data_IF_096306931627
#
_entry.id   IF_096306931627
#
_cell.length_a   1.000
_cell.length_b   1.000
_cell.length_c   1.000
_cell.angle_alpha   90.00
_cell.angle_beta   90.00
_cell.angle_gamma   90.00
#
_symmetry.space_group_name_H-M   'P 1'
#
loop_
_entity.id
_entity.type
_entity.pdbx_description
1 polymer ?
#
# COMPACT_ATOMS: atom_id res chain seq x y z
N UNK A 1 1.14 14.73 -1.88
CA UNK A 1 1.60 14.08 -0.87
C UNK A 1 0.59 13.23 -0.75
N UNK A 2 1.18 12.04 0.00
CA UNK A 2 0.25 11.04 0.35
C UNK A 2 0.28 9.99 1.79
N UNK A 3 -0.79 10.38 1.97
CA UNK A 3 -0.94 10.06 3.39
C UNK A 3 -1.04 8.66 3.58
N UNK A 4 -0.35 7.81 4.74
CA UNK A 4 -0.40 6.53 5.02
C UNK A 4 -0.34 6.03 6.33
N UNK A 5 -1.62 5.15 6.42
CA UNK A 5 -1.85 4.83 8.11
C UNK A 5 -2.20 3.25 7.86
N UNK A 6 -1.41 2.93 8.98
CA UNK A 6 -1.47 1.23 9.58
C UNK A 6 -2.48 1.42 10.37
N UNK A 7 -3.85 0.99 9.65
CA UNK A 7 -5.08 0.63 10.51
C UNK A 7 -4.81 0.01 11.94
N UNK A 8 -4.37 -1.21 11.16
CA UNK A 8 -4.06 -2.50 11.96
C UNK A 8 -2.61 -2.98 12.10
N UNK A 9 -2.14 -3.63 13.51
CA UNK A 9 -0.67 -3.88 13.33
C UNK A 9 -0.55 -5.25 13.42
N UNK A 10 -1.91 -6.12 14.00
CA UNK A 10 -1.57 -7.36 14.85
C UNK A 10 -2.05 -8.80 13.81
N UNK A 11 -1.64 -9.93 14.27
CA UNK A 11 -1.51 -10.92 12.99
C UNK A 11 -2.31 -11.81 13.79
N UNK A 12 -2.64 -12.98 13.10
CA UNK A 12 -3.65 -14.09 13.85
C UNK A 12 -5.20 -13.78 14.71
N UNK A 13 -5.11 -13.09 15.34
CA UNK A 13 -6.45 -12.81 16.41
C UNK A 13 -6.08 -11.54 16.51
N UNK A 14 -7.66 -10.36 16.95
CA UNK A 14 -7.48 -9.37 17.22
C UNK A 14 -7.51 -9.28 18.63
N UNK A 15 -6.85 -8.55 19.35
CA UNK A 15 -6.82 -8.47 21.01
C UNK A 15 -7.49 -6.91 21.10
N UNK A 16 -8.05 -6.64 22.34
CA UNK A 16 -8.78 -5.57 22.90
C UNK A 16 -7.90 -4.28 22.57
N UNK A 17 -6.68 -4.10 22.18
CA UNK A 17 -6.10 -3.01 22.30
C UNK A 17 -4.79 -3.00 20.78
N UNK A 18 -5.22 -4.11 19.97
CA UNK A 18 -4.49 -4.36 18.69
C UNK A 18 -5.78 -5.15 17.36
N UNK A 19 -5.86 -3.96 16.59
CA UNK A 19 -6.37 -4.45 15.44
C UNK A 19 -5.67 -5.24 14.55
N UNK A 20 -6.30 -6.26 14.07
CA UNK A 20 -5.71 -7.31 12.60
C UNK A 20 -4.91 -6.38 11.59
N UNK A 21 -4.30 -6.91 10.44
CA UNK A 21 -4.10 -6.72 9.55
C UNK A 21 -4.90 -5.69 8.85
N UNK A 22 -4.37 -4.22 8.36
CA UNK A 22 -4.78 -3.54 7.61
C UNK A 22 -4.23 -1.90 7.21
N UNK A 23 -3.83 -1.72 6.05
CA UNK A 23 -3.01 -0.17 5.61
C UNK A 23 -3.71 0.20 4.62
N UNK A 24 -3.90 1.82 5.21
CA UNK A 24 -4.86 2.29 4.18
C UNK A 24 -3.94 4.28 3.22
N UNK A 25 -3.70 3.91 2.38
CA UNK A 25 -3.63 5.21 1.73
C UNK A 25 -4.23 5.87 1.16
N UNK A 26 -4.17 7.63 1.04
CA UNK A 26 -4.81 8.48 0.32
C UNK A 26 -4.10 9.44 -0.49
N UNK A 27 -4.40 9.62 -1.42
CA UNK A 27 -3.88 10.27 -2.65
C UNK A 27 -4.74 10.66 -3.26
N UNK A 28 -4.63 12.32 -3.68
CA UNK A 28 -5.70 13.26 -4.26
C UNK A 28 -7.00 12.87 -4.32
N UNK A 29 -7.83 12.62 -3.12
CA UNK A 29 -8.94 12.15 -3.10
C UNK A 29 -9.35 10.81 -3.11
N UNK A 30 -8.60 9.79 -3.48
CA UNK A 30 -8.63 8.65 -3.73
C UNK A 30 -7.79 7.83 -2.56
N UNK A 31 -8.55 6.58 -2.61
CA UNK A 31 -7.85 5.57 -1.35
C UNK A 31 -7.81 4.13 -1.48
N UNK A 32 -6.45 3.72 -1.07
CA UNK A 32 -6.22 2.18 -1.27
C UNK A 32 -6.76 1.60 -0.05
N UNK A 33 -7.07 0.59 0.10
CA UNK A 33 -6.98 -0.30 1.86
C UNK A 33 -6.28 -1.57 1.05
N UNK A 34 -5.10 -1.91 1.70
CA UNK A 34 -4.36 -3.21 1.70
C UNK A 34 -4.44 -3.77 2.80
N UNK A 35 -5.01 -4.91 2.61
CA UNK A 35 -5.61 -6.15 3.91
C UNK A 35 -7.13 -5.29 4.44
N UNK A 36 -7.82 -6.18 5.17
CA UNK A 36 -8.84 -5.88 6.06
C UNK A 36 -9.01 -6.93 6.53
N UNK A 37 -8.23 -7.15 7.54
CA UNK A 37 -8.81 -7.66 8.70
C UNK A 37 -9.87 -7.34 9.83
N UNK A 38 -10.27 -8.05 10.46
CA UNK A 38 -11.56 -7.86 11.40
C UNK A 38 -11.19 -6.40 12.09
N UNK A 39 -12.36 -5.38 12.33
CA UNK A 39 -12.49 -4.51 13.01
C UNK A 39 -12.03 -3.45 11.94
N UNK A 40 -11.52 -3.17 10.81
CA UNK A 40 -10.89 -2.45 10.28
C UNK A 40 -11.63 -1.04 10.11
N UNK A 41 -13.26 -1.25 9.86
CA UNK A 41 -14.13 -0.16 9.99
C UNK A 41 -13.99 0.62 10.91
N UNK A 42 -13.37 -0.36 12.12
CA UNK A 42 -13.58 0.81 13.67
C UNK A 42 -12.11 1.50 13.67
N UNK A 43 -11.36 0.54 13.22
CA UNK A 43 -9.91 1.45 13.41
C UNK A 43 -9.97 2.94 12.47
N UNK A 44 -10.10 2.97 10.95
CA UNK A 44 -10.79 3.87 10.28
C UNK A 44 -11.42 4.99 10.88
N UNK A 45 -12.42 4.69 11.80
CA UNK A 45 -13.64 5.81 12.31
C UNK A 45 -12.89 6.13 13.40
N UNK A 46 -11.87 5.43 14.11
CA UNK A 46 -11.38 6.28 14.98
C UNK A 46 -10.24 7.03 14.82
N UNK A 47 -9.55 6.88 13.35
CA UNK A 47 -8.61 7.59 13.01
C UNK A 47 -9.68 8.98 12.21
N UNK A 48 -11.19 8.97 12.52
CA UNK A 48 -11.62 9.78 11.49
C UNK A 48 -11.28 9.73 9.99
N UNK A 49 -10.94 8.46 9.26
CA UNK A 49 -11.28 8.72 7.85
C UNK A 49 -12.44 7.81 7.31
N UNK A 50 -12.76 8.72 6.33
CA UNK A 50 -13.75 8.24 5.03
C UNK A 50 -13.78 7.07 4.65
N UNK A 51 -14.39 5.58 4.78
CA UNK A 51 -14.62 4.77 3.73
C UNK A 51 -14.88 5.71 2.41
N UNK A 52 -15.44 6.22 1.92
CA UNK A 52 -16.19 6.93 1.12
C UNK A 52 -14.97 6.48 -0.18
N UNK A 53 -13.49 7.41 0.13
CA UNK A 53 -12.63 7.29 -1.60
C UNK A 53 -12.40 6.03 -1.64
N UNK A 54 -12.64 4.97 -0.62
CA UNK A 54 -11.88 3.44 -1.03
C UNK A 54 -12.11 3.81 -2.47
N UNK A 55 -11.40 3.28 -3.65
CA UNK A 55 -11.75 2.55 -5.13
C UNK A 55 -11.25 1.47 -5.12
N UNK A 56 -10.06 1.33 -4.33
CA UNK A 56 -9.73 -0.30 -4.29
C UNK A 56 -9.04 -1.06 -2.81
N UNK A 57 -9.39 -2.35 -2.59
CA UNK A 57 -9.15 -3.00 -1.49
C UNK A 57 -8.36 -4.11 -2.51
N UNK A 58 -7.12 -4.03 -1.67
CA UNK A 58 -5.95 -4.86 -2.27
C UNK A 58 -5.63 -6.24 -0.66
N UNK A 59 -5.67 -7.35 -1.36
CA UNK A 59 -5.44 -8.63 -0.66
C UNK A 59 -3.84 -9.00 -0.75
N UNK A 60 -2.67 -9.36 0.11
CA UNK A 60 -1.61 -10.01 0.42
C UNK A 60 -2.02 -11.40 0.05
N UNK A 61 -3.16 -12.15 0.83
CA UNK A 61 -3.57 -13.57 0.63
C UNK A 61 -4.83 -13.76 1.44
N UNK A 62 -5.12 -14.87 1.74
CA UNK A 62 -6.64 -15.00 2.02
C UNK A 62 -7.00 -15.53 3.62
N UNK A 63 -5.93 -15.65 4.33
CA UNK A 63 -5.91 -15.81 6.23
C UNK A 63 -7.12 -15.02 7.11
N UNK A 64 -7.66 -15.43 7.89
CA UNK A 64 -8.88 -14.57 8.25
C UNK A 64 -8.40 -13.30 8.59
N UNK A 65 -7.02 -13.31 9.71
CA UNK A 65 -6.84 -11.63 9.74
C UNK A 65 -6.66 -10.59 8.81
N UNK A 66 -6.77 -11.08 7.53
CA UNK A 66 -6.06 -10.24 6.24
C UNK A 66 -7.53 -9.78 5.86
N UNK A 67 -8.84 -10.72 6.04
CA UNK A 67 -10.02 -10.34 5.06
C UNK A 67 -11.16 -10.76 5.67
N UNK A 68 -11.51 -11.00 6.72
CA UNK A 68 -12.55 -11.10 7.45
C UNK A 68 -13.34 -10.24 7.84
N UNK A 69 -12.74 -8.69 8.08
CA UNK A 69 -12.97 -7.93 8.34
C UNK A 69 -14.19 -7.24 6.88
N UNK A 70 -13.91 -7.75 5.35
CA UNK A 70 -14.15 -7.42 4.28
C UNK A 70 -15.73 -7.36 4.29
N UNK A 71 -16.61 -8.56 4.81
CA UNK A 71 -18.23 -7.95 4.43
C UNK A 71 -18.50 -6.98 5.19
N UNK A 72 -18.19 -6.78 6.88
CA UNK A 72 -17.98 -5.91 7.28
C UNK A 72 -18.18 -3.77 6.99
N UNK A 73 -16.72 -4.16 5.90
CA UNK A 73 -16.26 -3.16 5.38
C UNK A 73 -17.53 -2.35 4.14
N UNK A 74 -17.49 -3.48 3.07
CA UNK A 74 -18.77 -3.08 2.23
C UNK A 74 -19.97 -2.46 2.54
N UNK A 75 -20.01 -3.88 3.73
CA UNK A 75 -21.36 -3.03 4.36
C UNK A 75 -21.57 -1.56 5.18
N UNK A 76 -20.24 -1.17 5.31
CA UNK A 76 -19.91 0.48 5.71
C UNK A 76 -19.98 1.27 4.50
N UNK A 77 -19.21 0.82 3.69
CA UNK A 77 -19.47 1.80 2.38
C UNK A 77 -20.69 1.69 1.71
N UNK A 78 -21.50 0.64 2.00
CA UNK A 78 -23.25 0.53 0.91
C UNK A 78 -23.95 1.77 2.08
N UNK A 79 -23.62 1.55 3.48
CA UNK A 79 -24.31 2.59 4.37
C UNK A 79 -23.73 3.78 4.17
N UNK A 80 -22.39 4.32 3.68
CA UNK A 80 -22.24 5.44 3.56
C UNK A 80 -22.78 6.15 2.39
N UNK A 81 -23.47 5.60 1.81
CA UNK A 81 -24.31 5.61 0.41
C UNK A 81 -23.35 5.67 -1.24
N UNK A 82 -22.28 4.93 -0.75
CA UNK A 82 -20.93 4.78 -1.76
C UNK A 82 -22.28 4.26 -3.16
N UNK A 83 -22.26 4.49 -4.52
CA UNK A 83 -22.61 4.09 -5.29
C UNK A 83 -21.66 3.81 -6.66
N UNK A 84 -20.77 3.96 -6.81
CA UNK A 84 -19.58 3.85 -7.31
C UNK A 84 -18.67 2.65 -6.82
N UNK A 85 -18.10 1.80 -8.34
CA UNK A 85 -18.00 0.66 -7.96
C UNK A 85 -16.55 0.49 -6.95
N UNK A 86 -16.29 -0.39 -6.16
CA UNK A 86 -14.83 -1.27 -5.52
C UNK A 86 -14.29 -1.80 -6.47
N UNK A 87 -13.04 -1.71 -6.50
CA UNK A 87 -11.75 -2.75 -7.35
C UNK A 87 -11.32 -3.69 -5.91
N UNK A 88 -11.75 -4.88 -5.83
CA UNK A 88 -10.91 -6.35 -5.62
C UNK A 88 -10.06 -6.51 -5.67
N UNK A 89 -8.61 -6.45 -5.69
CA UNK A 89 -7.30 -7.11 -5.80
C UNK A 89 -6.60 -7.81 -5.21
N UNK A 90 -6.38 -8.91 -5.48
CA UNK A 90 -5.76 -10.15 -4.74
C UNK A 90 -5.06 -11.32 -5.74
N UNK A 91 -4.46 -12.53 -4.81
CA UNK A 91 -3.97 -13.92 -5.71
C UNK A 91 -4.83 -14.47 -6.34
N UNK A 92 -4.74 -15.23 -6.81
CA UNK A 92 -5.79 -15.98 -7.51
C UNK A 92 -6.65 -17.11 -7.03
N UNK A 93 -8.13 -16.80 -7.05
CA UNK A 93 -8.80 -17.43 -6.23
C UNK A 93 -10.08 -15.97 -5.37
N UNK A 94 -9.40 -15.26 -5.39
CA UNK A 94 -10.20 -13.83 -5.02
C UNK A 94 -11.49 -13.89 -5.00
N UNK A 95 -12.29 -13.95 -6.58
CA UNK A 95 -13.52 -14.22 -6.65
C UNK A 95 -14.43 -15.36 -5.62
N UNK A 96 -13.80 -16.69 -5.86
CA UNK A 96 -14.47 -17.52 -4.92
C UNK A 96 -14.60 -16.95 -3.16
N UNK A 97 -13.44 -16.81 -2.80
CA UNK A 97 -13.16 -16.41 -1.43
C UNK A 97 -14.30 -15.22 -1.16
N UNK A 98 -14.58 -13.58 -1.78
CA UNK A 98 -15.29 -12.87 -2.18
C UNK A 98 -16.97 -13.07 -1.80
N UNK A 99 -16.71 -14.20 -2.95
CA UNK A 99 -18.12 -14.94 -2.98
C UNK A 99 -18.75 -15.42 -2.20
N UNK A 100 -17.82 -16.10 -1.63
CA UNK A 100 -18.15 -16.85 0.07
C UNK A 100 -18.57 -16.16 1.04
N UNK A 101 -17.72 -15.01 1.32
CA UNK A 101 -17.77 -14.09 2.36
C UNK A 101 -19.31 -13.50 2.06
N UNK A 102 -19.49 -12.98 1.27
CA UNK A 102 -20.54 -11.97 0.79
C UNK A 102 -22.50 -12.69 0.93
N UNK A 103 -22.06 -14.23 0.89
CA UNK A 103 -23.23 -15.16 1.67
C UNK A 103 -24.25 -14.32 2.57
N UNK A 104 -23.37 -13.77 3.48
CA UNK A 104 -23.52 -12.52 4.91
C UNK A 104 -24.46 -11.54 4.24
N UNK A 105 -23.55 -10.70 3.18
CA UNK A 105 -24.04 -9.64 2.78
C UNK A 105 -24.31 -9.64 1.29
N UNK A 106 -25.07 -10.03 0.56
CA UNK A 106 -26.08 -10.47 -0.41
C UNK A 106 -26.06 -8.29 -1.38
N UNK A 107 -26.43 -8.12 -0.70
CA UNK A 107 -26.71 -6.96 -1.28
C UNK A 107 -25.74 -5.58 -1.15
N UNK A 108 -25.48 -5.12 -2.07
CA UNK A 108 -24.54 -3.68 -1.95
C UNK A 108 -24.95 -3.01 -2.63
N UNK A 109 -25.27 -1.72 -2.82
CA UNK A 109 -25.72 -0.63 -3.78
C UNK A 109 -24.72 -0.31 -4.89
N UNK A 110 -23.33 -1.22 -5.03
CA UNK A 110 -22.26 -0.55 -6.31
C UNK A 110 -21.87 -2.25 -6.31
N UNK A 111 -21.22 -1.67 -7.13
CA UNK A 111 -20.14 -3.14 -8.67
C UNK A 111 -19.15 -3.65 -7.08
N UNK A 112 -18.82 -4.95 -7.49
CA UNK A 112 -17.65 -5.32 -7.19
C UNK A 112 -16.80 -5.40 -8.37
N UNK A 113 -15.86 -5.05 -8.65
CA UNK A 113 -14.52 -5.85 -9.99
C UNK A 113 -13.97 -6.54 -9.18
N UNK A 114 -13.60 -7.18 -9.77
CA UNK A 114 -12.26 -8.50 -9.26
C UNK A 114 -11.52 -8.71 -9.62
N UNK A 115 -10.55 -8.25 -9.63
CA UNK A 115 -9.10 -8.63 -10.43
C UNK A 115 -8.20 -9.33 -9.95
N UNK A 116 -8.01 -10.48 -9.98
CA UNK A 116 -6.69 -11.84 -9.77
C UNK A 116 -5.43 -11.45 -10.42
N UNK A 117 -4.64 -11.23 -9.67
CA UNK A 117 -3.36 -11.26 -9.79
C UNK A 117 -2.50 -12.52 -10.27
N UNK A 118 -1.90 -12.20 -11.83
CA UNK A 118 -0.97 -13.04 -12.72
C UNK A 118 -0.16 -13.15 -12.75
N UNK A 119 0.84 -14.86 -12.51
CA UNK A 119 2.04 -14.72 -12.22
C UNK A 119 2.95 -14.27 -11.09
N UNK A 120 4.54 -13.81 -11.07
CA UNK A 120 4.83 -13.48 -9.81
C UNK A 120 5.35 -12.28 -9.29
N UNK A 121 4.94 -11.54 -10.43
CA UNK A 121 4.75 -9.52 -10.69
C UNK A 121 3.70 -9.38 -11.85
N UNK A 122 3.02 -7.84 -11.17
CA UNK A 122 2.40 -7.60 -12.03
C UNK A 122 1.59 -5.67 -11.37
N UNK A 123 1.98 -4.79 -12.45
CA UNK A 123 1.54 -4.08 -12.09
C UNK A 123 0.82 -2.95 -13.01
N UNK A 124 -0.06 -2.67 -11.88
CA UNK A 124 -1.25 -1.78 -11.80
C UNK A 124 -1.27 -0.89 -11.37
N UNK A 125 -2.43 0.20 -12.49
CA UNK A 125 -2.20 1.51 -12.54
C UNK A 125 -4.03 2.12 -11.77
N UNK A 126 -3.93 2.63 -10.65
CA UNK A 126 -5.45 3.14 -10.42
C UNK A 126 -5.25 4.70 -9.75
N UNK A 127 -6.22 5.24 -10.31
CA UNK A 127 -6.08 7.21 -9.63
C UNK A 127 -4.84 7.52 -9.41
N UNK A 128 -3.97 6.89 -10.26
CA UNK A 128 -2.03 7.99 -9.78
C UNK A 128 -1.34 6.79 -9.22
N UNK A 129 -1.95 6.26 -8.54
CA UNK A 129 -1.50 4.85 -7.41
C UNK A 129 -0.60 4.08 -9.09
N UNK A 130 0.85 3.52 -8.68
CA UNK A 130 1.62 2.65 -9.87
C UNK A 130 1.88 1.71 -8.67
N UNK A 131 0.84 0.45 -8.87
CA UNK A 131 1.02 -0.45 -7.92
C UNK A 131 1.72 -1.65 -8.92
N UNK A 132 2.83 -2.21 -7.75
CA UNK A 132 3.66 -3.39 -8.05
C UNK A 132 3.09 -4.41 -7.02
N UNK A 133 2.52 -5.63 -7.83
CA UNK A 133 2.30 -6.58 -6.62
C UNK A 133 3.52 -7.44 -7.18
N UNK A 134 4.01 -7.98 -6.28
CA UNK A 134 5.17 -9.53 -6.23
C UNK A 134 5.08 -10.91 -5.15
N UNK A 135 5.33 -11.82 -5.86
CA UNK A 135 5.17 -12.95 -4.88
C UNK A 135 5.86 -12.89 -3.83
N UNK A 136 5.78 -13.39 -2.88
CA UNK A 136 6.48 -13.49 -1.22
C UNK A 136 6.33 -15.30 -0.81
N UNK A 137 7.46 -15.32 -0.28
CA UNK A 137 7.02 -16.79 0.77
C UNK A 137 6.44 -16.97 1.69
N UNK A 138 5.40 -17.56 1.71
CA UNK A 138 4.48 -17.97 2.85
C UNK A 138 3.76 -19.37 2.46
N UNK A 139 2.47 -19.74 3.32
CA UNK A 139 2.27 -21.08 3.40
C UNK A 139 0.80 -21.26 1.83
N UNK A 140 0.87 -19.80 1.82
CA UNK A 140 -0.41 -20.07 0.60
C UNK A 140 0.50 -18.72 -0.25
N UNK A 141 -0.59 -19.05 -1.22
CA UNK A 141 -0.20 -18.14 -2.11
C UNK A 141 -0.35 -16.37 -1.69
N UNK A 142 0.69 -15.71 -1.62
CA UNK A 142 0.59 -14.55 -0.98
C UNK A 142 1.68 -13.14 -1.54
N UNK A 143 1.08 -12.14 -1.79
CA UNK A 143 1.96 -10.71 -2.56
C UNK A 143 2.05 -9.69 -1.35
N UNK A 144 3.38 -9.22 -1.60
CA UNK A 144 3.74 -7.88 -1.19
C UNK A 144 3.39 -7.11 -2.45
N UNK A 145 3.32 -5.58 -2.03
CA UNK A 145 2.77 -4.19 -2.84
C UNK A 145 3.43 -3.56 -2.51
N UNK A 146 4.10 -2.87 -3.78
CA UNK A 146 5.03 -1.54 -3.69
C UNK A 146 3.94 -0.52 -4.75
N UNK A 147 3.67 0.41 -3.70
CA UNK A 147 3.14 2.17 -4.59
C UNK A 147 3.93 2.99 -4.50
N UNK A 148 3.24 3.33 -5.77
CA UNK A 148 4.77 4.27 -6.30
C UNK A 148 3.58 5.46 -6.80
N UNK A 149 3.42 6.86 -6.24
CA UNK A 149 3.36 7.88 -6.66
C UNK A 149 4.31 8.57 -7.63
N UNK A 150 3.90 9.04 -9.25
CA UNK A 150 4.90 9.44 -9.94
C UNK A 150 4.82 10.91 -10.05
N UNK A 151 6.06 11.41 -10.01
CA UNK A 151 6.48 12.96 -10.02
C UNK A 151 6.84 13.83 -11.44
N UNK A 152 5.63 14.36 -12.50
CA UNK A 152 6.34 14.78 -13.38
C UNK A 152 7.60 15.84 -13.73
N UNK A 153 8.11 15.51 -14.38
CA UNK A 153 9.03 17.00 -14.77
C UNK A 153 9.25 18.34 -14.69
N UNK A 154 9.77 19.32 -14.38
CA UNK A 154 9.52 20.72 -14.64
C UNK A 154 8.89 20.96 -15.43
N UNK A 155 8.03 22.06 -15.53
CA UNK A 155 7.24 22.47 -17.21
C UNK A 155 8.31 23.78 -17.24
N UNK A 156 9.05 23.99 -18.87
CA UNK A 156 10.07 24.68 -18.92
C UNK A 156 9.26 25.92 -20.02
N UNK A 157 8.79 26.81 -19.01
CA UNK A 157 8.22 28.10 -19.50
C UNK A 157 8.40 28.84 -20.08
N UNK A 158 10.32 28.80 -20.98
CA UNK A 158 10.81 29.63 -21.55
C UNK A 158 11.03 28.64 -22.57
N UNK A 159 11.27 27.16 -22.51
CA UNK A 159 10.71 26.34 -24.06
C UNK A 159 9.62 26.41 -24.63
N UNK A 160 8.38 26.34 -23.59
CA UNK A 160 7.26 26.58 -24.52
C UNK A 160 6.96 28.09 -24.74
N UNK A 161 7.44 29.18 -24.40
CA UNK A 161 7.75 30.59 -25.25
C UNK A 161 8.56 30.27 -26.35
N UNK A 162 9.45 30.18 -26.62
CA UNK A 162 10.76 29.79 -28.01
C UNK A 162 9.59 28.75 -28.83
N UNK A 163 8.91 27.58 -28.28
CA UNK A 163 8.12 27.17 -29.26
C UNK A 163 6.66 28.00 -29.95
N UNK A 164 5.81 29.02 -29.45
CA UNK A 164 5.10 29.61 -29.19
C UNK A 164 3.68 28.96 -29.48
N UNK A 165 3.82 28.07 -27.93
CA UNK A 165 2.99 27.27 -27.21
C UNK A 165 1.81 28.50 -26.60
N UNK A 166 0.56 28.57 -27.08
CA UNK A 166 -0.58 29.38 -26.45
C UNK A 166 -0.50 29.03 -25.05
N UNK A 167 -0.34 30.16 -24.05
CA UNK A 167 -0.86 29.57 -22.12
C UNK A 167 -1.63 28.96 -21.82
N UNK A 168 -2.64 28.83 -22.55
CA UNK A 168 -3.92 27.84 -22.54
C UNK A 168 -3.86 26.35 -22.56
N UNK A 169 -3.02 26.05 -23.25
CA UNK A 169 -2.39 24.75 -23.38
C UNK A 169 -1.37 24.09 -22.30
N UNK A 170 -0.59 25.22 -21.10
CA UNK A 170 0.35 24.95 -20.63
C UNK A 170 -0.26 24.03 -19.55
N UNK A 171 -1.19 24.14 -19.09
CA UNK A 171 -2.00 23.04 -18.23
C UNK A 171 -1.93 21.97 -18.50
N UNK A 172 -2.61 21.63 -19.64
CA UNK A 172 -2.92 20.20 -20.23
C UNK A 172 -2.01 19.89 -20.46
N UNK A 173 -0.63 20.03 -21.14
CA UNK A 173 0.91 19.71 -21.26
C UNK A 173 1.73 19.23 -19.74
N UNK A 174 1.23 20.16 -18.96
CA UNK A 174 1.73 19.90 -17.65
C UNK A 174 1.36 18.69 -17.03
N UNK A 175 -0.18 18.33 -17.32
CA UNK A 175 -1.27 16.96 -16.84
C UNK A 175 -0.67 15.69 -17.94
N UNK A 176 0.01 15.58 -19.05
CA UNK A 176 0.62 14.96 -19.98
C UNK A 176 -0.35 14.70 -21.24
N UNK A 177 -1.10 15.89 -21.34
CA UNK A 177 -2.29 15.69 -22.33
C UNK A 177 -1.45 16.17 -23.62
N UNK A 178 -1.59 15.99 -24.92
CA UNK A 178 -1.41 16.46 -25.86
C UNK A 178 -2.23 17.10 -26.11
N UNK A 179 -1.49 18.25 -27.12
CA UNK A 179 -2.65 19.55 -27.87
C UNK A 179 -2.36 19.73 -28.91
N UNK A 180 -3.52 19.99 -29.98
CA UNK A 180 -3.54 20.30 -30.89
C UNK A 180 -3.78 22.12 -31.44
N UNK A 181 -3.28 22.65 -31.76
CA UNK A 181 -4.00 24.34 -32.16
C UNK A 181 -4.42 24.21 -33.32
N UNK A 182 -5.50 25.18 -33.48
CA UNK A 182 -6.26 25.40 -34.75
C UNK A 182 -5.87 25.50 -36.50
N UNK A 183 -4.66 25.86 -36.34
CA UNK A 183 -3.60 26.28 -37.54
C UNK A 183 -3.08 24.77 -37.63
N UNK A 184 -3.28 23.51 -36.86
CA UNK A 184 -2.73 21.97 -36.75
C UNK A 184 -1.36 21.94 -36.27
N UNK A 185 -1.18 22.44 -35.50
CA UNK A 185 0.43 22.35 -34.85
C UNK A 185 0.20 21.83 -33.90
N UNK A 186 0.86 20.70 -33.75
CA UNK A 186 0.77 19.29 -32.51
C UNK A 186 2.19 19.57 -31.58
N UNK A 187 1.67 19.76 -30.39
CA UNK A 187 2.60 19.98 -29.29
C UNK A 187 2.03 18.69 -28.07
N UNK A 188 3.54 18.21 -27.76
CA UNK A 188 3.45 16.86 -26.69
C UNK A 188 3.95 17.03 -25.43
N UNK A 189 3.96 16.84 -24.13
CA UNK A 189 4.47 16.86 -22.75
C UNK A 189 6.14 17.14 -22.84
N UNK A 190 6.45 16.29 -23.54
CA UNK A 190 7.78 15.90 -23.68
C UNK A 190 8.71 17.34 -24.42
N UNK A 191 7.86 17.83 -25.45
CA UNK A 191 8.58 19.21 -26.01
C UNK A 191 9.20 20.61 -24.49
N UNK A 192 8.04 20.31 -23.35
CA UNK A 192 8.09 21.06 -22.40
C UNK A 192 8.33 20.85 -21.17
N UNK A 193 8.51 19.65 -20.93
CA UNK A 193 8.44 19.01 -19.78
C UNK A 193 9.93 17.93 -19.63
N UNK A 194 10.51 18.54 -17.94
CA UNK A 194 12.01 18.64 -18.00
C UNK A 194 11.67 16.99 -17.70
N UNK A 195 12.75 15.85 -17.43
CA UNK A 195 12.98 14.54 -16.62
C UNK A 195 12.01 14.63 -15.57
N UNK A 196 11.33 13.29 -15.55
CA UNK A 196 10.24 12.67 -14.46
C UNK A 196 11.48 13.11 -13.41
N UNK A 197 10.89 13.39 -12.16
CA UNK A 197 11.55 13.92 -10.81
C UNK A 197 11.14 12.40 -10.04
N UNK A 198 12.57 12.10 -8.77
CA UNK A 198 12.18 10.77 -7.80
C UNK A 198 10.09 11.80 -7.51
N UNK A 199 9.73 10.27 -7.08
CA UNK A 199 8.26 10.39 -7.10
C UNK A 199 8.27 10.10 -5.37
N UNK A 200 7.61 9.54 -4.78
CA UNK A 200 6.99 8.84 -3.32
C UNK A 200 6.68 7.92 -3.64
N UNK A 201 7.54 6.35 -2.89
CA UNK A 201 7.74 4.81 -2.68
C UNK A 201 7.06 4.34 -1.32
N UNK A 202 6.07 3.47 -1.06
CA UNK A 202 5.91 3.10 0.21
C UNK A 202 5.47 1.49 -0.52
N UNK A 203 6.67 0.43 0.35
CA UNK A 203 6.51 -1.13 0.28
C UNK A 203 6.04 -1.74 1.71
N UNK A 204 4.78 -2.83 1.17
CA UNK A 204 4.16 -3.67 2.51
C UNK A 204 4.95 -4.69 1.75
N UNK A 205 5.16 -5.65 3.05
CA UNK A 205 4.79 -7.21 2.88
C UNK A 205 4.48 -7.73 4.50
N UNK A 206 3.70 -8.50 4.33
CA UNK A 206 3.03 -9.41 5.72
C UNK A 206 3.54 -10.45 5.27
N UNK A 207 3.20 -11.68 6.46
CA UNK A 207 3.49 -13.09 5.97
C UNK A 207 4.26 -13.95 5.05
N UNK A 208 5.56 -13.93 5.56
CA UNK A 208 6.44 -14.00 4.58
C UNK A 208 7.91 -14.44 5.15
N UNK A 209 8.42 -15.10 4.40
CA UNK A 209 9.62 -15.40 4.94
C UNK A 209 10.75 -14.11 4.24
N UNK A 210 12.09 -14.10 4.33
CA UNK A 210 12.81 -12.71 3.39
C UNK A 210 13.16 -13.86 2.12
N UNK A 211 13.03 -13.00 1.36
CA UNK A 211 12.81 -13.24 -0.20
C UNK A 211 13.46 -12.15 -0.59
N UNK A 212 14.25 -12.90 -2.07
CA UNK A 212 14.73 -11.78 -2.61
C UNK A 212 13.99 -10.53 -3.74
N UNK A 213 12.31 -10.96 -3.64
CA UNK A 213 11.50 -9.36 -4.06
C UNK A 213 11.37 -8.85 -3.38
N UNK A 214 11.63 -9.41 -1.92
CA UNK A 214 11.41 -8.01 -1.02
C UNK A 214 12.62 -7.37 -1.03
N UNK A 215 13.46 -6.95 -0.96
CA UNK A 215 14.56 -6.45 -0.94
C UNK A 215 14.94 -5.19 -2.32
N UNK A 216 14.37 -6.53 -3.76
CA UNK A 216 14.64 -5.42 -5.07
C UNK A 216 13.36 -4.60 -4.52
N UNK A 217 12.10 -5.14 -4.75
CA UNK A 217 10.82 -3.99 -4.60
C UNK A 217 10.81 -3.29 -3.83
N UNK A 218 11.46 -3.26 -2.56
CA UNK A 218 11.62 -2.46 -1.22
C UNK A 218 12.84 -1.15 -1.37
N UNK A 219 13.75 -0.96 -2.56
CA UNK A 219 14.68 -0.81 -2.61
C UNK A 219 14.30 1.24 -3.19
N UNK A 220 14.95 1.63 -2.51
CA UNK A 220 14.88 3.08 -2.24
C UNK A 220 13.35 3.26 -1.66
N UNK A 221 12.62 3.06 -0.62
CA UNK A 221 11.19 3.05 -0.55
C UNK A 221 11.40 4.66 0.69
N UNK A 222 10.63 5.04 0.25
CA UNK A 222 10.27 6.44 1.66
C UNK A 222 9.95 5.42 2.67
N UNK A 223 9.07 4.68 2.86
CA UNK A 223 8.83 3.86 3.68
C UNK A 223 8.40 2.36 3.45
N UNK A 224 9.38 1.69 4.30
CA UNK A 224 8.56 0.20 4.17
C UNK A 224 7.96 -0.43 5.32
N UNK A 225 7.18 -0.98 5.19
CA UNK A 225 5.94 -1.34 6.25
C UNK A 225 6.37 -3.24 6.03
N UNK A 226 6.92 -3.63 7.14
CA UNK A 226 7.33 -4.95 7.12
C UNK A 226 6.34 -5.74 8.09
N UNK A 227 6.11 -7.06 8.14
CA UNK A 227 5.49 -7.92 9.09
C UNK A 227 7.70 -7.80 10.40
N UNK A 228 6.81 -8.23 11.07
CA UNK A 228 7.55 -8.36 12.38
C UNK A 228 7.37 -9.20 13.57
N UNK A 229 6.85 -10.87 13.12
CA UNK A 229 5.43 -11.18 14.15
C UNK A 229 6.22 -11.72 15.32
N UNK A 230 7.72 -11.62 15.20
CA UNK A 230 8.85 -12.15 16.72
C UNK A 230 9.85 -10.98 16.72
N UNK A 231 9.90 -10.49 17.59
CA UNK A 231 10.79 -9.83 18.74
C UNK A 231 12.48 -10.17 19.14
N UNK A 232 12.01 -11.32 19.30
CA UNK A 232 12.69 -12.94 19.99
C UNK A 232 13.61 -13.80 18.80
N UNK A 233 14.98 -13.74 18.97
CA UNK A 233 15.67 -14.82 18.23
C UNK A 233 15.45 -16.02 18.59
N UNK A 234 15.35 -16.36 19.67
CA UNK A 234 14.85 -17.73 20.13
C UNK A 234 13.71 -18.23 19.43
N UNK A 235 12.64 -17.53 18.87
CA UNK A 235 11.63 -17.71 18.27
C UNK A 235 11.74 -18.04 16.57
N UNK A 236 13.25 -18.19 15.94
CA UNK A 236 13.48 -18.16 14.60
C UNK A 236 12.99 -19.61 14.06
N UNK A 237 12.94 -20.87 14.53
CA UNK A 237 12.35 -21.84 14.17
C UNK A 237 11.13 -22.18 13.67
N UNK A 238 10.27 -21.15 14.73
CA UNK A 238 8.92 -20.89 15.08
C UNK A 238 8.41 -20.28 13.33
N UNK A 239 9.28 -19.02 13.59
CA UNK A 239 9.15 -17.85 12.27
C UNK A 239 9.37 -18.72 11.25
N UNK A 240 10.42 -19.67 10.65
CA UNK A 240 10.74 -19.93 10.05
C UNK A 240 9.58 -21.36 9.31
N UNK A 241 9.43 -22.09 10.33
CA UNK A 241 8.31 -23.25 10.36
C UNK A 241 6.63 -22.79 9.89
N UNK A 242 6.26 -21.20 10.57
CA UNK A 242 5.04 -20.85 10.18
C UNK A 242 5.45 -20.02 8.77
N UNK A 243 6.65 -19.50 8.68
CA UNK A 243 6.94 -18.95 7.31
C UNK A 243 6.95 -17.37 7.66
N UNK A 244 6.80 -16.75 8.54
CA UNK A 244 7.16 -15.94 9.43
C UNK A 244 8.46 -14.99 9.21
N UNK A 245 8.25 -13.74 9.74
CA UNK A 245 9.88 -13.07 10.07
C UNK A 245 10.28 -12.31 11.26
N UNK A 246 11.20 -12.48 11.74
CA UNK A 246 11.98 -12.09 12.79
C UNK A 246 12.29 -10.31 12.85
N UNK A 247 11.92 -9.47 13.55
CA UNK A 247 12.43 -7.80 13.87
C UNK A 247 13.77 -7.84 13.15
N UNK A 248 14.78 -8.48 13.71
CA UNK A 248 16.11 -8.28 12.98
C UNK A 248 15.81 -9.06 11.45
N UNK A 249 15.19 -9.84 10.57
CA UNK A 249 15.16 -9.93 9.42
C UNK A 249 14.83 -9.11 8.69
N UNK A 250 13.65 -8.51 9.13
CA UNK A 250 13.03 -6.84 8.34
C UNK A 250 13.63 -6.11 8.31
N UNK A 251 14.76 -5.82 9.59
CA UNK A 251 15.26 -4.71 9.67
C UNK A 251 16.98 -4.92 8.71
N UNK A 252 16.97 -6.10 8.29
CA UNK A 252 18.43 -6.49 7.45
C UNK A 252 17.97 -5.82 6.08
N UNK A 253 16.37 -6.67 6.11
CA UNK A 253 15.94 -6.19 4.47
C UNK A 253 15.82 -4.83 4.52
N UNK A 254 15.45 -4.46 5.49
CA UNK A 254 15.42 -2.55 4.89
C UNK A 254 16.44 -2.29 5.00
N UNK A 255 17.78 -2.32 6.07
CA UNK A 255 19.33 -2.01 5.10
C UNK A 255 19.52 -2.10 4.13
N UNK A 256 19.69 -3.56 3.21
CA UNK A 256 20.13 -3.96 2.21
C UNK A 256 18.74 -3.48 0.93
N UNK A 257 17.95 -3.16 1.10
CA UNK A 257 17.37 -2.33 0.32
C UNK A 257 17.07 -0.63 0.52
N UNK A 258 18.12 -0.03 1.31
CA UNK A 258 18.23 1.21 1.32
C UNK A 258 17.02 2.44 1.46
N UNK A 259 16.44 1.76 2.10
CA UNK A 259 14.94 2.32 2.80
C UNK A 259 15.14 3.62 3.44
N UNK A 260 14.53 4.41 3.44
CA UNK A 260 14.42 5.83 4.41
C UNK A 260 13.66 5.11 5.83
N UNK A 261 12.62 4.88 5.75
CA UNK A 261 12.06 4.24 7.34
C UNK A 261 11.51 3.06 7.11
N UNK A 262 11.56 2.04 7.89
CA UNK A 262 11.02 0.64 8.39
C UNK A 262 10.09 1.26 9.90
N UNK A 263 8.64 0.61 9.64
CA UNK A 263 7.68 0.17 10.11
C UNK A 263 7.69 -1.62 10.24
N UNK A 264 7.70 -1.64 11.62
CA UNK A 264 7.43 -3.39 12.07
C UNK A 264 5.86 -3.47 12.12
N UNK A 265 5.11 -4.55 11.75
CA UNK A 265 3.59 -4.56 12.12
C UNK A 265 3.45 -6.45 12.26
N UNK A 266 2.18 -6.52 12.35
CA UNK A 266 1.87 -7.97 11.84
C UNK A 266 2.46 -8.98 13.20
N UNK A 267 2.42 -8.04 13.84
CA UNK A 267 2.60 -8.70 15.36
C UNK A 267 1.88 -10.20 15.98
N UNK A 268 2.76 -11.26 16.48
CA UNK A 268 2.38 -11.87 17.11
C UNK A 268 1.46 -11.89 18.25
N UNK A 269 0.11 -12.26 18.63
CA UNK A 269 -0.79 -12.33 20.01
C UNK A 269 0.15 -12.22 21.01
N UNK A 270 1.33 -13.07 21.45
CA UNK A 270 2.17 -13.35 22.25
C UNK A 270 3.05 -11.89 22.75
N UNK A 271 3.11 -11.45 21.53
CA UNK A 271 4.24 -10.06 21.29
C UNK A 271 3.23 -8.77 22.19
N UNK A 272 3.19 -8.94 23.76
CA UNK A 272 2.40 -7.93 24.28
C UNK A 272 3.38 -6.09 23.99
N UNK A 273 4.72 -5.86 24.21
CA UNK A 273 5.27 -4.72 23.70
C UNK A 273 6.30 -5.18 22.74
N UNK A 274 6.57 -4.81 21.83
CA UNK A 274 7.12 -4.66 20.50
C UNK A 274 7.99 -3.80 21.29
N UNK A 275 8.36 -2.70 21.57
CA UNK A 275 8.84 -1.72 22.03
C UNK A 275 10.36 -2.28 22.74
N UNK A 276 10.20 -3.38 23.34
CA UNK A 276 11.10 -4.14 23.97
C UNK A 276 12.87 -4.70 23.71
N UNK A 277 12.35 -4.74 22.53
CA UNK A 277 13.27 -5.31 20.90
C UNK A 277 14.11 -3.93 20.64
N UNK A 278 13.19 -2.91 20.42
CA UNK A 278 13.63 -1.50 19.28
C UNK A 278 15.48 -1.10 19.43
N UNK A 279 15.74 -1.42 20.85
CA UNK A 279 17.21 -0.79 20.74
C UNK A 279 18.01 -1.40 19.81
N UNK A 280 17.85 -2.97 20.16
CA UNK A 280 18.87 -3.63 19.29
C UNK A 280 18.65 -3.71 17.69
N UNK A 281 17.14 -3.62 17.44
CA UNK A 281 16.63 -3.41 15.93
C UNK A 281 16.97 -2.27 15.48
N UNK A 282 17.17 -1.04 16.21
CA UNK A 282 17.75 0.01 15.85
C UNK A 282 19.13 -0.10 15.49
N UNK A 283 20.63 -0.84 15.84
CA UNK A 283 21.65 -0.97 15.99
C UNK A 283 22.07 -1.75 14.58
N UNK A 284 20.89 -2.42 13.96
CA UNK A 284 20.63 -2.74 12.92
C UNK A 284 19.98 -2.07 11.43
N UNK A 285 18.72 -1.58 11.91
CA UNK A 285 18.34 -0.34 11.14
C UNK A 285 18.16 0.84 11.79
N UNK A 286 18.64 2.08 12.11
CA UNK A 286 18.32 3.34 13.19
C UNK A 286 17.23 4.02 12.65
N UNK A 287 16.31 3.73 11.52
CA UNK A 287 15.29 4.18 11.14
C UNK A 287 13.99 3.12 11.59
N UNK A 288 14.11 2.46 12.01
CA UNK A 288 13.12 1.11 12.45
C UNK A 288 12.44 1.88 13.59
N UNK A 289 10.93 1.67 13.39
CA UNK A 289 9.79 1.90 14.09
C UNK A 289 9.36 1.17 14.37
N UNK A 290 8.30 0.49 15.45
CA UNK A 290 6.82 -0.05 15.89
C UNK A 290 5.98 0.42 15.07
N UNK A 291 5.27 -0.36 14.43
CA UNK A 291 3.58 0.01 13.92
C UNK A 291 2.98 -0.34 15.17
N UNK A 292 2.07 0.86 14.93
CA UNK A 292 0.80 0.86 15.93
C UNK A 292 -0.40 0.85 15.28
N UNK A 293 -1.74 0.58 15.71
CA UNK A 293 -3.00 0.66 15.39
C UNK A 293 -3.20 2.56 15.35
N UNK A 294 -3.52 2.93 13.84
CA UNK A 294 -3.48 4.29 13.74
C UNK A 294 -2.63 5.19 13.04
N UNK A 295 -1.42 4.44 13.20
CA UNK A 295 0.49 5.23 13.17
C UNK A 295 -0.07 5.94 11.60
N UNK A 296 0.62 6.94 11.70
CA UNK A 296 -0.09 7.92 10.29
C UNK A 296 1.38 8.65 9.89
N UNK A 297 1.39 8.98 8.85
CA UNK A 297 2.73 9.62 7.90
C UNK A 297 2.43 10.36 6.76
N UNK A 298 2.76 11.17 6.18
CA UNK A 298 2.56 12.07 5.24
C UNK A 298 4.05 11.96 4.85
N UNK A 299 3.86 11.62 3.41
CA UNK A 299 4.87 11.73 2.62
C UNK A 299 4.97 12.58 1.34
N UNK A 300 5.59 13.46 1.49
CA UNK A 300 5.77 14.33 0.53
C UNK A 300 6.76 13.97 -0.65
N UNK A 301 6.69 15.36 -1.73
CA UNK A 301 8.48 15.15 -2.43
C UNK A 301 9.13 15.44 -2.07
N UNK A 302 10.07 15.13 -2.21
CA UNK A 302 11.72 15.86 -1.41
C UNK A 302 12.09 16.80 -2.58
N UNK A 303 12.24 18.43 -1.68
CA UNK A 303 12.92 19.53 -2.56
C UNK A 303 14.26 19.53 -3.19
N UNK A 304 14.40 19.64 -4.36
CA UNK A 304 15.45 19.74 -5.36
C UNK A 304 16.09 20.56 -5.28
#
# INVERSE_FOLDING_TARGET
MLDVCLLGCGGMMPLPYRYLTSLMLRFNGSSLLIDCGEATQIAMKKKGWSPNPIDAILFTHYHADHISGLPGMLLTLGNAERTDPVLLIGPKGLERVVRSLLVIAPELPFELKIHEIEGNEEDICINGYNIRAFKVNHNVLCYGYTISIKRAGRFNDKKAKELDIPIRMWNRLQKGEECVTEDGRHFTPDMVMGKERRGIKVTYTTDTRPVKSIRDNAAGSDLFICEGMYGEDDKFEKAKENKHMMFSEAARLAKEADVKELWLTHYSPSLMDPRIYMDDIKKIFPAAKCGKDGKTVVLDYEEE
#
